data_IF_610841614160
#
_entry.id   IF_610841614160
#
_cell.length_a   1.000
_cell.length_b   1.000
_cell.length_c   1.000
_cell.angle_alpha   90.00
_cell.angle_beta   90.00
_cell.angle_gamma   90.00
#
_symmetry.space_group_name_H-M   'P 1'
#
loop_
_entity.id
_entity.type
_entity.pdbx_description
1 polymer ?
#
# COMPACT_ATOMS: atom_id res chain seq x y z
N UNK A 1 -5.51 16.71 21.49
CA UNK A 1 -5.24 15.95 21.28
C UNK A 1 -4.77 15.69 20.61
N UNK A 2 -4.67 15.03 20.63
CA UNK A 2 -3.85 14.77 19.95
C UNK A 2 -4.18 13.39 18.93
N UNK A 3 -4.46 13.85 17.98
CA UNK A 3 -3.93 12.76 17.15
C UNK A 3 -2.95 12.13 17.09
N UNK A 4 -2.17 12.93 16.89
CA UNK A 4 -0.68 12.69 16.93
C UNK A 4 -0.38 11.64 17.77
N UNK A 5 -1.08 10.80 18.65
CA UNK A 5 -0.37 9.91 19.35
C UNK A 5 -0.32 8.41 18.76
N UNK A 6 -1.17 8.17 17.53
CA UNK A 6 -0.65 7.35 16.69
C UNK A 6 0.75 6.60 16.90
N UNK A 7 0.94 5.44 16.85
CA UNK A 7 2.14 4.84 16.81
C UNK A 7 2.63 4.63 15.67
N UNK A 8 3.76 4.40 14.86
CA UNK A 8 4.37 4.26 13.69
C UNK A 8 4.01 2.73 13.42
N UNK A 9 3.63 2.31 14.55
CA UNK A 9 2.71 0.51 13.96
C UNK A 9 1.29 0.45 13.68
N UNK A 10 0.40 1.94 14.58
CA UNK A 10 -0.72 2.03 13.52
C UNK A 10 -1.04 2.81 12.47
N UNK A 11 0.26 3.60 12.71
CA UNK A 11 0.22 4.38 10.76
C UNK A 11 0.27 3.38 10.23
N UNK A 12 0.83 2.30 10.19
CA UNK A 12 1.66 1.31 8.93
C UNK A 12 0.07 0.42 8.87
N UNK A 13 -0.62 0.06 10.35
CA UNK A 13 -1.89 -0.57 9.84
C UNK A 13 -2.98 0.20 8.96
N UNK A 14 -3.35 1.79 9.28
CA UNK A 14 -3.79 2.21 8.60
C UNK A 14 -3.86 2.36 7.27
N UNK A 15 -2.46 2.35 6.97
CA UNK A 15 -2.08 2.58 5.25
C UNK A 15 -2.62 1.02 4.59
N UNK A 16 -2.30 0.07 5.25
CA UNK A 16 -2.26 -1.40 5.05
C UNK A 16 -4.18 -1.61 4.61
N UNK A 17 -4.95 -1.07 5.53
CA UNK A 17 -6.11 -1.05 5.42
C UNK A 17 -6.63 -0.09 4.73
N UNK A 18 -6.18 0.85 4.13
CA UNK A 18 -6.50 1.37 3.03
C UNK A 18 -6.91 1.10 1.29
N UNK A 19 -7.79 1.13 1.16
CA UNK A 19 -7.97 0.13 -0.47
C UNK A 19 -7.84 1.33 -1.49
N UNK A 20 -8.39 2.37 -1.54
CA UNK A 20 -7.95 3.38 -2.73
C UNK A 20 -6.61 3.67 -2.76
N UNK A 21 -6.08 3.53 -3.83
CA UNK A 21 -4.56 3.31 -4.70
C UNK A 21 -3.92 4.61 -3.97
N UNK A 22 -4.69 5.92 -5.00
CA UNK A 22 -4.80 7.26 -4.25
C UNK A 22 -4.14 7.55 -2.62
N UNK A 23 -5.44 7.12 -2.34
CA UNK A 23 -5.72 7.50 -0.59
C UNK A 23 -4.48 6.52 0.28
N UNK A 24 -3.70 5.62 -0.74
CA UNK A 24 -2.54 5.12 0.23
C UNK A 24 -1.86 5.46 0.13
N UNK A 25 -1.70 6.18 -1.13
CA UNK A 25 -0.27 6.89 -1.19
C UNK A 25 0.13 7.96 -0.78
N UNK A 26 -1.32 8.63 -0.71
CA UNK A 26 -1.23 10.15 0.01
C UNK A 26 -1.03 9.88 1.77
N UNK A 27 -1.85 8.99 1.97
CA UNK A 27 -1.13 8.48 3.56
C UNK A 27 -0.14 8.08 3.98
N UNK A 28 0.66 7.17 3.21
CA UNK A 28 1.79 6.89 3.20
C UNK A 28 2.84 8.02 2.88
N UNK A 29 2.96 8.91 2.72
CA UNK A 29 3.34 9.93 2.35
C UNK A 29 3.44 10.74 3.12
N UNK A 30 2.02 11.15 3.94
CA UNK A 30 2.04 12.31 4.93
C UNK A 30 2.63 11.35 6.47
N UNK A 31 2.45 10.10 6.73
CA UNK A 31 2.62 9.63 7.14
C UNK A 31 4.36 9.64 7.32
N UNK A 32 5.08 9.19 6.64
CA UNK A 32 6.35 9.48 6.38
C UNK A 32 7.01 10.28 6.84
N UNK A 33 6.39 11.64 6.58
CA UNK A 33 6.67 13.22 6.87
C UNK A 33 6.43 13.16 8.29
N UNK A 34 5.53 12.55 8.67
CA UNK A 34 5.20 12.97 10.13
C UNK A 34 6.12 12.39 11.17
N UNK A 35 6.53 10.70 10.86
CA UNK A 35 7.46 10.37 11.47
C UNK A 35 8.81 10.51 11.50
N UNK A 36 9.43 11.39 10.17
CA UNK A 36 10.62 12.11 9.88
C UNK A 36 10.69 13.43 10.85
N UNK A 37 9.69 14.42 10.92
CA UNK A 37 9.53 15.42 11.47
C UNK A 37 9.79 15.15 13.15
N UNK A 38 8.86 13.99 13.34
CA UNK A 38 8.79 13.70 14.87
C UNK A 38 9.75 13.10 15.56
N UNK A 39 11.09 12.49 14.87
CA UNK A 39 12.12 12.24 15.31
C UNK A 39 12.82 13.27 15.63
N UNK A 40 12.56 14.77 15.46
CA UNK A 40 14.07 15.81 16.23
C UNK A 40 13.27 16.16 16.93
N UNK A 41 12.00 15.97 17.91
CA UNK A 41 11.01 16.04 18.88
C UNK A 41 11.62 15.75 20.10
N UNK A 42 11.05 16.24 21.57
CA UNK A 42 11.52 15.92 22.34
C UNK A 42 10.98 14.64 22.94
N UNK A 43 9.73 14.21 22.01
CA UNK A 43 8.52 13.22 22.41
C UNK A 43 8.97 12.58 21.03
N UNK A 44 9.55 11.92 20.39
CA UNK A 44 9.18 11.31 19.06
C UNK A 44 8.22 10.31 19.08
N UNK A 45 7.27 10.33 18.35
CA UNK A 45 6.03 8.78 17.82
C UNK A 45 7.22 7.96 18.00
N UNK A 46 6.14 6.73 19.09
CA UNK A 46 7.07 5.58 19.23
C UNK A 46 6.47 4.76 18.07
N UNK A 47 7.19 3.72 18.46
CA UNK A 47 7.27 2.30 17.24
C UNK A 47 5.63 1.61 17.68
N UNK A 48 6.02 1.18 18.82
CA UNK A 48 4.99 0.93 18.88
C UNK A 48 4.38 -0.63 18.80
N UNK A 49 3.20 -1.02 18.86
CA UNK A 49 2.56 -2.52 18.07
C UNK A 49 0.97 -2.05 17.79
N UNK A 50 0.73 -3.30 17.00
CA UNK A 50 -0.64 -3.06 16.45
C UNK A 50 -1.12 -3.94 15.63
N UNK A 51 -2.16 -5.20 15.71
CA UNK A 51 -2.49 -6.03 14.79
C UNK A 51 -2.39 -5.82 13.59
N UNK A 52 -1.71 -6.64 12.74
CA UNK A 52 -1.95 -6.31 11.25
C UNK A 52 -2.71 -7.08 10.46
N UNK A 53 -3.09 -6.57 9.54
CA UNK A 53 -4.70 -6.75 9.09
C UNK A 53 -3.83 -8.27 8.01
N UNK A 54 -5.35 -9.20 8.19
CA UNK A 54 -4.68 -10.73 7.44
C UNK A 54 -4.25 -10.47 6.12
N UNK A 55 -4.86 -9.56 5.27
CA UNK A 55 -4.47 -9.29 3.78
C UNK A 55 -4.61 -7.73 3.89
N UNK A 56 -3.49 -6.64 3.22
CA UNK A 56 -3.52 -5.56 2.78
C UNK A 56 -4.90 -5.17 1.56
N UNK A 57 -5.55 -3.91 2.67
CA UNK A 57 -6.48 -3.59 1.81
C UNK A 57 -5.97 -3.26 -0.11
N UNK A 58 -7.21 -3.73 -0.31
CA UNK A 58 -7.16 -3.55 -2.26
C UNK A 58 -7.82 -2.72 -2.57
N UNK A 59 -8.00 -1.87 -3.95
CA UNK A 59 -9.09 -1.68 -4.74
C UNK A 59 -9.62 -2.96 -5.52
N UNK A 60 -11.53 -2.92 -5.49
CA UNK A 60 -11.54 -3.64 -6.18
C UNK A 60 -11.15 -4.25 -7.74
N UNK A 61 -10.79 -3.13 -8.15
CA UNK A 61 -10.03 -3.40 -9.27
C UNK A 61 -8.64 -3.02 -9.69
N UNK A 62 -8.03 -3.56 -10.08
CA UNK A 62 -7.36 -4.73 -11.04
C UNK A 62 -7.99 -5.87 -10.18
N UNK A 63 -8.98 -7.18 -10.62
CA UNK A 63 -8.93 -7.97 -9.54
C UNK A 63 -7.84 -8.78 -9.40
N UNK A 64 -7.30 -9.57 -7.98
CA UNK A 64 -5.72 -10.40 -7.96
C UNK A 64 -6.09 -11.74 -8.51
N UNK A 65 -5.34 -12.77 -9.22
CA UNK A 65 -6.11 -13.95 -9.78
C UNK A 65 -4.78 -14.48 -9.61
N UNK A 66 -4.92 -16.10 -9.09
CA UNK A 66 -3.47 -17.11 -9.28
C UNK A 66 -3.05 -16.99 -10.49
N UNK A 67 -1.75 -17.09 -10.56
CA UNK A 67 -1.44 -17.61 -12.07
C UNK A 67 -1.41 -18.34 -12.31
N UNK A 68 -2.58 -19.59 -12.52
CA UNK A 68 -3.48 -20.33 -12.99
C UNK A 68 -4.65 -19.75 -14.06
N UNK A 69 -5.36 -19.07 -12.92
CA UNK A 69 -6.53 -18.36 -13.46
C UNK A 69 -6.44 -17.07 -14.19
N UNK A 70 -4.81 -16.90 -14.51
CA UNK A 70 -5.13 -15.52 -15.66
C UNK A 70 -4.69 -15.98 -17.18
N UNK A 71 -5.50 -15.72 -17.99
CA UNK A 71 -5.49 -15.77 -19.41
C UNK A 71 -4.34 -15.91 -20.32
N UNK A 72 -3.59 -16.71 -20.60
CA UNK A 72 -2.45 -16.52 -21.46
C UNK A 72 -2.99 -15.57 -22.51
N UNK A 73 -1.63 -15.32 -22.96
CA UNK A 73 -1.46 -14.12 -24.08
C UNK A 73 -0.15 -14.53 -24.53
N UNK A 74 -0.16 -14.15 -26.16
CA UNK A 74 1.36 -14.30 -27.08
C UNK A 74 2.05 -12.79 -26.19
N UNK A 75 3.07 -12.97 -25.78
CA UNK A 75 4.31 -11.72 -25.79
C UNK A 75 4.05 -10.66 -26.84
N UNK A 76 4.02 -11.17 -27.90
CA UNK A 76 4.42 -10.04 -28.85
C UNK A 76 2.79 -9.48 -29.49
N UNK A 77 1.72 -9.98 -29.10
CA UNK A 77 0.67 -9.91 -29.45
C UNK A 77 0.12 -7.84 -28.40
N UNK A 78 -0.76 -7.17 -29.12
CA UNK A 78 -1.44 -6.31 -28.45
C UNK A 78 -2.04 -6.20 -26.68
N UNK A 79 -2.70 -8.18 -27.27
CA UNK A 79 -3.35 -8.24 -25.65
C UNK A 79 -2.40 -8.78 -24.97
N UNK A 80 -0.93 -9.32 -25.12
CA UNK A 80 -0.06 -9.67 -24.96
C UNK A 80 0.76 -8.52 -24.38
N UNK A 81 0.89 -7.29 -24.53
CA UNK A 81 1.16 -6.11 -23.90
C UNK A 81 0.59 -5.48 -22.77
N UNK A 82 -0.72 -5.09 -23.43
CA UNK A 82 -1.81 -5.07 -22.25
C UNK A 82 -1.93 -5.80 -21.01
N UNK A 83 -1.61 -7.22 -21.24
CA UNK A 83 -1.30 -7.71 -19.81
C UNK A 83 -0.39 -8.21 -18.99
N UNK A 84 1.26 -7.34 -19.87
CA UNK A 84 1.98 -7.13 -19.21
C UNK A 84 2.45 -6.07 -18.45
N UNK A 85 1.17 -4.99 -18.79
CA UNK A 85 1.35 -3.05 -18.54
C UNK A 85 0.72 -3.49 -17.36
N UNK A 86 -0.35 -4.56 -17.37
CA UNK A 86 -1.44 -4.64 -15.88
C UNK A 86 -0.84 -5.34 -14.80
N UNK A 87 0.29 -6.42 -15.05
CA UNK A 87 0.86 -7.06 -14.14
C UNK A 87 1.53 -6.07 -14.03
N UNK A 88 2.47 -5.39 -14.24
CA UNK A 88 3.25 -4.70 -13.73
C UNK A 88 3.06 -3.19 -13.04
N UNK A 89 1.75 -2.79 -13.36
CA UNK A 89 1.01 -2.12 -12.66
C UNK A 89 0.66 -2.30 -11.29
N UNK A 90 0.32 -3.78 -11.12
CA UNK A 90 0.02 -4.23 -10.09
C UNK A 90 0.60 -4.84 -8.76
N UNK A 91 2.06 -4.82 -9.14
CA UNK A 91 3.59 -5.03 -8.65
C UNK A 91 4.09 -3.48 -8.26
N UNK A 92 3.35 -2.61 -9.06
CA UNK A 92 3.87 -1.79 -8.74
C UNK A 92 2.76 -0.98 -7.02
N UNK A 93 2.01 -1.43 -7.64
CA UNK A 93 0.47 -0.91 -6.57
C UNK A 93 0.55 -1.66 -5.36
N UNK A 94 1.27 -2.68 -5.49
CA UNK A 94 1.00 -3.53 -3.93
C UNK A 94 2.84 -3.68 -3.17
N UNK A 95 3.74 -2.40 -4.45
CA UNK A 95 4.91 -2.34 -3.56
C UNK A 95 4.77 -0.71 -1.88
N UNK A 96 3.74 -0.36 -2.96
CA UNK A 96 2.98 0.91 -2.07
C UNK A 96 2.86 0.51 -0.65
N UNK A 97 2.34 -0.77 -0.06
CA UNK A 97 2.34 -1.23 0.90
C UNK A 97 3.95 -1.86 1.62
#
# INVERSE_FOLDING_TARGET
MNVSKLTLAEMAVEVLTTADGKAKTDLSLRYADTWLQSRAEKYPIAIGSATPPLHPARPEYPQLLSPRDVPKRKPGSVEGRIALLHAVAHIELNAVD
#
